data_IF_918289477001
#
_entry.id   IF_918289477001
#
_cell.length_a   1.000
_cell.length_b   1.000
_cell.length_c   1.000
_cell.angle_alpha   90.00
_cell.angle_beta   90.00
_cell.angle_gamma   90.00
#
_symmetry.space_group_name_H-M   'P 1'
#
loop_
_entity.id
_entity.type
_entity.pdbx_description
1 polymer ?
#
# COMPACT_ATOMS: atom_id res chain seq x y z
N UNK A 1 55.91 22.87 -72.53
CA UNK A 1 56.07 22.29 -71.89
C UNK A 1 55.06 22.91 -70.57
N UNK A 2 53.62 22.83 -70.45
CA UNK A 2 52.99 23.06 -68.65
C UNK A 2 51.54 21.89 -69.38
N UNK A 3 51.77 21.23 -68.86
CA UNK A 3 49.84 20.24 -68.24
C UNK A 3 49.55 20.94 -67.24
N UNK A 4 48.18 21.43 -67.33
CA UNK A 4 47.23 21.88 -66.63
C UNK A 4 46.68 20.92 -65.75
N UNK A 5 46.91 20.04 -64.77
CA UNK A 5 46.48 19.25 -63.96
C UNK A 5 44.66 19.95 -63.64
N UNK A 6 43.72 19.28 -64.17
CA UNK A 6 42.17 19.67 -63.71
C UNK A 6 41.99 18.67 -62.23
N UNK A 7 42.38 18.89 -61.01
CA UNK A 7 42.00 18.25 -59.71
C UNK A 7 40.44 18.35 -59.62
N UNK A 8 39.42 17.72 -59.99
CA UNK A 8 38.04 17.89 -58.98
C UNK A 8 38.20 17.04 -57.77
N UNK A 9 37.94 17.95 -56.53
CA UNK A 9 38.01 17.52 -55.18
C UNK A 9 36.41 17.47 -54.95
N UNK A 10 36.14 16.36 -54.77
CA UNK A 10 34.63 15.62 -54.48
C UNK A 10 34.67 16.08 -52.97
N UNK A 11 33.39 16.86 -52.75
CA UNK A 11 33.21 17.20 -51.26
C UNK A 11 32.37 16.17 -50.80
N UNK A 12 33.57 15.64 -49.90
CA UNK A 12 32.41 14.46 -49.18
C UNK A 12 31.39 14.58 -48.36
N UNK A 13 29.73 15.46 -48.90
CA UNK A 13 29.22 15.48 -47.45
C UNK A 13 29.32 14.79 -46.67
N UNK A 14 29.30 13.80 -45.39
CA UNK A 14 28.97 13.47 -44.64
C UNK A 14 27.72 13.80 -43.68
N UNK A 15 26.55 12.79 -44.53
CA UNK A 15 25.27 12.79 -43.86
C UNK A 15 25.65 12.02 -42.05
N UNK A 16 25.97 12.85 -40.31
CA UNK A 16 25.72 12.74 -39.88
C UNK A 16 24.23 12.01 -39.42
N UNK A 17 24.30 10.36 -39.94
CA UNK A 17 22.51 9.85 -39.13
C UNK A 17 23.04 9.92 -37.68
N UNK A 18 22.89 10.77 -36.91
CA UNK A 18 22.49 11.10 -35.12
C UNK A 18 21.71 9.21 -35.05
N UNK A 19 22.79 8.25 -34.70
CA UNK A 19 22.25 7.08 -33.88
C UNK A 19 22.20 8.07 -32.34
N UNK A 20 20.60 8.28 -31.82
CA UNK A 20 20.50 8.57 -31.23
C UNK A 20 20.48 6.88 -30.11
N UNK A 21 21.52 7.16 -29.03
CA UNK A 21 21.08 6.05 -28.36
C UNK A 21 19.78 5.73 -27.68
N UNK A 22 19.51 4.35 -28.08
CA UNK A 22 18.04 3.69 -27.48
C UNK A 22 18.37 4.20 -25.72
N UNK A 23 17.73 5.16 -24.98
CA UNK A 23 18.02 4.90 -23.95
C UNK A 23 17.27 3.48 -23.13
N UNK A 24 18.51 3.04 -22.63
CA UNK A 24 18.29 1.73 -22.26
C UNK A 24 17.77 1.42 -20.91
N UNK A 25 16.71 0.87 -20.83
CA UNK A 25 15.80 1.40 -20.14
C UNK A 25 14.38 0.21 -19.75
N UNK A 26 13.40 0.18 -18.83
CA UNK A 26 12.20 -0.16 -18.82
C UNK A 26 11.38 0.85 -19.86
N UNK A 27 10.53 1.11 -20.52
CA UNK A 27 9.89 1.71 -21.15
C UNK A 27 8.31 1.30 -21.22
N UNK A 28 7.29 2.19 -19.90
CA UNK A 28 5.94 2.16 -19.94
C UNK A 28 4.93 2.86 -20.29
N UNK A 29 4.11 1.97 -21.01
CA UNK A 29 3.30 2.79 -21.75
C UNK A 29 1.66 2.74 -20.59
N UNK A 30 1.62 3.56 -20.21
CA UNK A 30 0.30 3.61 -18.84
C UNK A 30 -1.01 3.39 -20.30
N UNK A 31 -1.73 2.42 -19.63
CA UNK A 31 -2.64 1.89 -20.56
C UNK A 31 -4.14 2.36 -19.98
N UNK A 32 -4.13 2.85 -18.04
CA UNK A 32 -5.21 3.33 -17.67
C UNK A 32 -4.57 3.60 -16.41
N UNK A 33 -4.92 4.90 -16.00
CA UNK A 33 -4.69 5.30 -14.45
C UNK A 33 -5.51 5.86 -14.35
N UNK A 34 -6.48 5.75 -12.82
CA UNK A 34 -7.67 6.29 -12.33
C UNK A 34 -6.43 7.72 -11.50
N UNK A 35 -7.67 9.14 -11.25
CA UNK A 35 -6.96 9.69 -10.21
C UNK A 35 -6.83 9.23 -8.93
N UNK A 36 -5.61 9.99 -8.29
CA UNK A 36 -4.99 9.89 -6.93
C UNK A 36 -4.58 11.23 -6.67
N UNK A 37 -4.93 11.65 -5.31
CA UNK A 37 -4.11 12.92 -4.46
C UNK A 37 -2.34 12.55 -4.58
N UNK A 38 -1.82 13.60 -4.66
CA UNK A 38 -0.43 13.53 -4.44
C UNK A 38 0.45 12.74 -3.55
N UNK A 39 1.60 12.00 -4.32
CA UNK A 39 2.27 10.94 -3.08
C UNK A 39 2.57 11.58 -1.81
N UNK A 40 2.80 10.89 -0.55
CA UNK A 40 2.94 11.37 0.73
C UNK A 40 3.82 10.70 1.12
N UNK A 41 4.45 10.79 2.53
CA UNK A 41 5.64 10.52 3.00
C UNK A 41 5.05 9.62 4.61
N UNK A 42 5.57 8.94 4.72
CA UNK A 42 5.28 8.48 5.97
C UNK A 42 6.10 8.63 7.09
N UNK A 43 7.36 9.25 6.40
CA UNK A 43 8.53 9.58 7.25
C UNK A 43 8.90 8.41 7.94
N UNK A 44 10.00 8.62 9.41
CA UNK A 44 10.02 7.89 10.58
C UNK A 44 9.10 6.79 11.14
N UNK A 45 7.88 6.67 9.90
CA UNK A 45 6.74 5.64 10.99
C UNK A 45 6.90 4.54 9.96
N UNK A 46 6.02 3.74 10.66
CA UNK A 46 6.12 2.68 10.26
C UNK A 46 4.44 2.06 9.88
N UNK A 47 3.69 3.07 9.39
CA UNK A 47 1.83 3.64 8.89
C UNK A 47 1.42 3.27 7.42
N UNK A 48 2.22 2.87 6.99
CA UNK A 48 1.80 2.43 5.69
C UNK A 48 0.21 2.39 5.57
N UNK A 49 -0.45 1.47 6.11
CA UNK A 49 -1.61 1.04 6.21
C UNK A 49 -2.68 2.36 6.54
N UNK A 50 -2.10 3.41 6.81
CA UNK A 50 -3.04 4.24 7.38
C UNK A 50 -3.11 5.36 5.89
N UNK A 51 -1.94 5.29 5.39
CA UNK A 51 -1.36 6.30 4.14
C UNK A 51 -1.82 5.50 3.04
N UNK A 52 -1.71 4.02 2.65
CA UNK A 52 -2.26 3.64 2.01
C UNK A 52 -3.76 3.85 1.56
N UNK A 53 -4.51 3.52 2.55
CA UNK A 53 -5.88 3.34 2.73
C UNK A 53 -6.40 5.10 2.70
N UNK A 54 -5.84 5.65 3.26
CA UNK A 54 -6.23 6.97 3.39
C UNK A 54 -6.10 7.49 1.60
N UNK A 55 -5.09 7.39 1.32
CA UNK A 55 -4.99 7.64 -0.73
C UNK A 55 -5.70 6.80 -1.05
N UNK A 56 -6.41 5.86 -0.89
CA UNK A 56 -7.68 4.90 -1.35
C UNK A 56 -8.61 5.82 -1.24
N UNK A 57 -9.37 5.64 -0.15
CA UNK A 57 -10.33 6.59 0.28
C UNK A 57 -10.21 8.36 -0.63
N UNK A 58 -9.20 8.59 -0.76
CA UNK A 58 -9.51 10.41 -1.21
C UNK A 58 -9.69 9.81 -2.76
N UNK A 59 -9.13 8.93 -3.48
CA UNK A 59 -9.16 8.48 -4.69
C UNK A 59 -10.83 7.39 -4.67
N UNK A 60 -11.57 7.24 -3.60
CA UNK A 60 -13.00 7.31 -3.90
C UNK A 60 -13.70 8.44 -3.81
N UNK A 61 -13.46 9.51 -3.05
CA UNK A 61 -13.39 10.67 -2.89
C UNK A 61 -13.83 11.32 -4.28
N UNK A 62 -13.04 11.50 -4.88
CA UNK A 62 -12.48 11.57 -6.37
C UNK A 62 -14.09 11.10 -7.29
N UNK A 63 -14.01 9.91 -7.16
CA UNK A 63 -14.92 8.45 -8.01
C UNK A 63 -16.26 8.83 -7.63
N UNK A 64 -16.63 9.35 -6.51
CA UNK A 64 -18.02 9.49 -5.69
C UNK A 64 -18.09 11.32 -6.14
N UNK A 65 -17.61 11.80 -6.47
CA UNK A 65 -17.59 13.53 -7.24
C UNK A 65 -17.25 14.45 -5.73
N UNK A 66 -17.13 13.84 -4.75
CA UNK A 66 -16.81 14.49 -3.27
C UNK A 66 -15.92 15.93 -3.82
N UNK A 67 -15.04 15.66 -4.76
CA UNK A 67 -13.09 16.45 -5.14
C UNK A 67 -12.17 16.08 -4.56
N UNK A 68 -11.45 16.66 -4.44
CA UNK A 68 -10.26 16.38 -3.91
C UNK A 68 -10.05 17.07 -2.03
N UNK A 69 -9.80 15.38 -1.36
CA UNK A 69 -9.15 16.07 0.06
C UNK A 69 -8.23 15.69 0.61
N UNK A 70 -7.60 15.90 1.36
CA UNK A 70 -6.33 15.48 2.01
C UNK A 70 -6.84 15.09 3.75
N UNK A 71 -7.07 13.73 3.11
CA UNK A 71 -7.45 13.01 5.16
C UNK A 71 -6.38 12.63 5.64
N UNK A 72 -6.11 12.83 7.16
CA UNK A 72 -5.18 12.67 7.62
C UNK A 72 -5.10 11.24 8.35
N UNK A 73 -3.88 10.54 7.74
CA UNK A 73 -3.65 9.22 8.40
C UNK A 73 -3.27 9.49 9.85
N UNK A 74 -2.96 10.42 10.42
CA UNK A 74 -2.14 10.31 11.88
C UNK A 74 -3.54 10.09 12.76
N UNK A 75 -5.14 10.42 12.22
CA UNK A 75 -6.16 10.47 13.05
C UNK A 75 -6.44 8.68 13.12
N UNK A 76 -6.29 8.21 11.70
CA UNK A 76 -6.63 6.82 11.93
C UNK A 76 -5.20 6.09 12.70
N UNK A 77 -4.04 6.24 12.53
CA UNK A 77 -3.01 5.89 13.62
C UNK A 77 -3.19 5.87 15.14
N UNK A 78 -4.05 7.56 15.39
CA UNK A 78 -4.63 8.17 16.78
C UNK A 78 -5.74 7.09 17.33
N UNK A 79 -6.65 6.79 16.48
CA UNK A 79 -7.74 5.92 17.01
C UNK A 79 -7.70 4.68 17.03
N UNK A 80 -6.28 3.71 16.30
CA UNK A 80 -6.07 2.28 16.35
C UNK A 80 -5.23 2.10 17.28
N UNK A 81 -4.87 2.97 17.89
CA UNK A 81 -3.61 2.44 19.06
C UNK A 81 -4.64 2.32 19.96
N UNK A 82 -5.97 2.83 20.58
CA UNK A 82 -6.14 2.65 22.01
C UNK A 82 -6.43 1.25 21.99
N UNK A 83 -7.15 1.00 20.99
CA UNK A 83 -7.88 -0.89 20.45
C UNK A 83 -6.59 -1.86 20.57
N UNK A 84 -5.52 -1.38 19.84
CA UNK A 84 -4.51 -2.43 19.83
C UNK A 84 -4.04 -2.52 21.28
N UNK A 85 -3.89 -1.40 22.10
CA UNK A 85 -3.66 -1.52 23.43
C UNK A 85 -4.50 -2.28 24.28
N UNK A 86 -5.46 -2.24 24.18
CA UNK A 86 -7.08 -2.97 24.96
C UNK A 86 -6.67 -4.55 23.92
N UNK A 87 -6.34 -4.75 22.70
CA UNK A 87 -6.15 -6.24 22.48
C UNK A 87 -5.06 -6.70 23.50
N UNK A 88 -3.56 -6.52 23.33
CA UNK A 88 -2.88 -6.82 23.89
C UNK A 88 -3.09 -7.18 25.74
N UNK A 89 -3.52 -5.65 25.97
CA UNK A 89 -3.77 -5.94 27.70
C UNK A 89 -5.04 -7.22 27.51
N UNK A 90 -5.73 -7.68 27.01
CA UNK A 90 -6.90 -8.43 27.23
C UNK A 90 -6.68 -9.87 26.35
N UNK A 91 -5.19 -9.90 26.14
CA UNK A 91 -4.67 -11.56 25.62
C UNK A 91 -3.39 -11.51 26.45
N UNK A 92 -3.44 -11.17 27.52
CA UNK A 92 -2.17 -10.81 28.46
C UNK A 92 -0.65 -10.47 27.51
N UNK A 93 -0.50 -9.84 26.68
CA UNK A 93 0.85 -9.41 26.26
C UNK A 93 1.09 -10.40 25.02
N UNK A 94 0.00 -11.57 24.82
CA UNK A 94 0.37 -12.29 23.76
C UNK A 94 -0.37 -11.96 22.35
N UNK A 95 -0.48 -10.62 22.25
CA UNK A 95 -1.30 -10.57 21.00
C UNK A 95 0.12 -9.48 20.45
N UNK A 96 0.01 -9.15 18.45
CA UNK A 96 1.02 -8.43 18.35
C UNK A 96 0.30 -6.72 18.97
N UNK A 97 1.58 -6.53 19.10
CA UNK A 97 1.89 -4.75 19.14
C UNK A 97 3.17 -4.05 18.33
N UNK A 98 2.43 -3.32 17.83
CA UNK A 98 3.26 -2.43 16.87
C UNK A 98 2.56 -1.16 16.39
N UNK A 99 3.94 -0.34 15.51
CA UNK A 99 2.91 0.29 14.61
C UNK A 99 1.98 -0.24 13.42
N UNK A 100 2.73 -1.39 13.16
CA UNK A 100 1.78 -1.82 11.89
C UNK A 100 0.13 -2.42 11.89
N UNK A 101 -0.69 -2.51 10.90
CA UNK A 101 -1.70 -2.13 10.84
C UNK A 101 -2.25 -2.56 9.33
N UNK A 102 -3.74 -3.01 9.15
CA UNK A 102 -4.41 -3.18 8.11
C UNK A 102 -4.89 -2.72 7.50
N UNK A 103 -5.37 -2.49 6.33
CA UNK A 103 -6.65 -1.56 5.43
C UNK A 103 -7.96 -1.69 6.56
N UNK A 104 -8.35 -2.84 6.47
CA UNK A 104 -9.82 -2.71 7.65
C UNK A 104 -9.56 -2.14 8.76
N UNK A 105 -8.22 -1.53 9.65
CA UNK A 105 -8.15 -1.53 11.01
C UNK A 105 -8.60 0.34 10.70
N UNK A 106 -8.31 0.99 9.38
CA UNK A 106 -8.71 2.36 9.20
C UNK A 106 -10.29 2.31 8.70
N UNK A 107 -11.19 1.09 7.76
CA UNK A 107 -12.45 1.10 7.86
C UNK A 107 -13.42 1.10 9.11
N UNK A 108 -12.40 0.73 9.65
CA UNK A 108 -12.85 0.55 11.09
C UNK A 108 -12.84 1.89 12.39
N UNK A 109 -12.26 2.04 11.92
CA UNK A 109 -11.81 3.83 12.30
C UNK A 109 -12.99 4.92 11.69
N UNK A 110 -12.86 4.68 10.52
CA UNK A 110 -14.00 5.29 9.70
C UNK A 110 -15.48 5.30 10.41
N UNK A 111 -15.66 3.52 10.68
CA UNK A 111 -17.04 3.11 11.27
C UNK A 111 -17.61 3.49 12.23
N UNK A 112 -16.14 3.34 13.42
CA UNK A 112 -16.61 3.50 15.24
C UNK A 112 -16.42 5.19 15.30
N UNK A 113 -15.47 6.11 14.65
CA UNK A 113 -15.36 7.15 15.23
C UNK A 113 -14.95 8.39 14.68
N UNK A 114 -15.04 7.53 12.66
CA UNK A 114 -15.06 9.07 11.52
C UNK A 114 -13.80 9.09 11.12
N UNK A 115 -13.59 10.38 10.00
CA UNK A 115 -12.57 10.96 9.48
C UNK A 115 -12.18 12.04 9.74
N UNK A 116 -10.92 12.87 9.78
CA UNK A 116 -11.10 14.47 9.42
C UNK A 116 -9.73 14.43 8.89
N UNK A 117 -9.83 15.74 8.23
CA UNK A 117 -8.72 16.48 7.05
C UNK A 117 -7.35 16.67 7.64
N UNK A 118 -6.23 16.70 7.40
CA UNK A 118 -5.07 16.81 7.54
C UNK A 118 -4.76 18.00 8.14
N UNK A 119 -5.71 18.81 7.95
CA UNK A 119 -5.78 20.20 8.25
C UNK A 119 -5.97 20.30 10.03
N UNK A 120 -7.06 19.22 10.04
CA UNK A 120 -7.47 19.20 11.40
C UNK A 120 -6.95 18.12 12.39
N UNK A 121 -5.72 17.54 12.28
CA UNK A 121 -5.13 17.14 12.69
C UNK A 121 -4.02 16.47 11.97
N UNK A 122 -3.01 16.79 12.04
CA UNK A 122 -1.33 16.69 11.94
C UNK A 122 -0.83 15.28 11.70
N UNK A 123 -1.03 15.02 13.36
CA UNK A 123 -0.32 14.06 14.20
C UNK A 123 1.12 14.72 14.79
N UNK A 124 1.63 16.43 14.26
CA UNK A 124 2.70 16.68 14.36
C UNK A 124 2.87 17.60 15.78
N UNK A 125 3.19 17.77 16.29
CA UNK A 125 3.95 18.88 18.12
C UNK A 125 4.04 19.94 16.63
N UNK A 126 3.60 20.93 17.48
CA UNK A 126 4.40 22.45 17.31
C UNK A 126 5.35 22.55 16.83
N UNK A 127 5.83 22.85 16.16
CA UNK A 127 7.18 23.28 15.47
C UNK A 127 8.12 21.98 14.95
N UNK A 128 7.24 20.73 15.13
CA UNK A 128 7.81 19.45 14.10
C UNK A 128 7.21 19.75 12.53
N UNK A 129 8.26 19.33 11.58
CA UNK A 129 8.00 19.39 10.70
C UNK A 129 7.86 17.83 10.00
N UNK A 130 8.20 17.15 10.71
CA UNK A 130 8.22 15.46 10.47
C UNK A 130 7.57 14.68 11.36
N UNK A 131 7.21 13.70 11.07
CA UNK A 131 6.55 12.16 11.76
C UNK A 131 7.84 11.18 11.93
N UNK A 132 7.93 11.02 12.90
CA UNK A 132 9.41 10.15 13.94
C UNK A 132 8.62 9.77 15.01
N UNK A 133 8.13 7.88 14.75
CA UNK A 133 7.28 7.78 15.93
C UNK A 133 8.36 6.66 16.51
N UNK A 134 9.28 6.78 16.79
CA UNK A 134 10.21 5.75 17.11
C UNK A 134 10.56 5.38 18.71
N UNK A 135 10.16 7.05 19.28
CA UNK A 135 10.07 6.79 20.54
C UNK A 135 8.70 6.40 21.39
N UNK A 136 7.81 7.04 20.24
CA UNK A 136 5.94 6.70 20.84
C UNK A 136 6.27 5.09 20.48
N UNK A 137 6.84 4.70 19.45
CA UNK A 137 6.28 3.22 19.83
C UNK A 137 7.40 1.92 20.71
N UNK A 138 8.76 2.78 21.11
CA UNK A 138 9.57 2.19 22.05
C UNK A 138 8.98 2.43 23.62
N UNK A 139 8.28 3.75 23.88
CA UNK A 139 7.49 4.11 24.92
C UNK A 139 6.62 3.54 25.24
N UNK A 140 5.38 3.27 24.20
CA UNK A 140 4.26 2.83 24.18
C UNK A 140 4.32 0.96 24.65
N UNK A 141 4.95 0.50 24.00
CA UNK A 141 5.63 -0.80 24.29
C UNK A 141 6.29 -1.14 25.18
N UNK A 142 7.45 -0.47 25.86
CA UNK A 142 7.70 -0.37 27.19
C UNK A 142 6.92 -0.28 28.20
N UNK A 143 5.75 0.49 28.17
CA UNK A 143 4.66 1.00 29.41
C UNK A 143 3.72 -0.28 29.57
N UNK A 144 3.60 -1.09 28.29
CA UNK A 144 2.72 -1.96 28.14
C UNK A 144 3.20 -3.19 28.70
N UNK A 145 4.24 -3.75 28.34
CA UNK A 145 5.18 -4.52 28.96
C UNK A 145 5.17 -4.46 30.66
N UNK A 146 5.53 -3.18 30.35
CA UNK A 146 5.43 -2.77 32.87
C UNK A 146 3.97 -3.61 33.14
N UNK A 147 3.15 -3.09 32.01
CA UNK A 147 1.51 -2.99 32.40
C UNK A 147 1.32 -4.65 32.53
N UNK A 148 1.65 -5.42 31.63
CA UNK A 148 1.44 -6.77 31.90
C UNK A 148 2.19 -7.46 32.66
N UNK A 149 3.48 -7.23 33.69
CA UNK A 149 4.39 -7.95 34.27
C UNK A 149 4.12 -7.64 35.71
N UNK A 150 3.18 -6.50 35.78
CA UNK A 150 2.68 -6.16 36.71
C UNK A 150 2.33 -7.15 37.60
N UNK A 151 3.46 -7.28 38.65
CA UNK A 151 2.84 -8.72 40.11
C UNK A 151 1.53 -8.76 40.60
N UNK A 152 1.23 -7.50 40.83
CA UNK A 152 -0.39 -7.54 41.83
C UNK A 152 -1.75 -8.20 41.26
N UNK A 153 -0.96 -8.97 39.68
CA UNK A 153 -2.30 -9.84 39.11
C UNK A 153 -3.83 -8.78 38.95
N UNK A 154 -3.55 -7.38 39.59
CA UNK A 154 -5.17 -6.67 39.25
C UNK A 154 -4.56 -5.28 38.31
N UNK A 155 -4.98 -5.36 37.18
CA UNK A 155 -4.77 -3.54 37.12
C UNK A 155 -5.71 -2.59 37.33
N UNK A 156 -5.00 -1.46 37.71
CA UNK A 156 -5.94 -0.19 37.89
C UNK A 156 -6.87 -0.25 37.06
N UNK A 157 -7.27 1.54 37.35
CA UNK A 157 -8.71 1.90 36.51
C UNK A 157 -7.89 2.53 35.75
N UNK A 158 -6.63 2.89 36.01
CA UNK A 158 -6.20 4.43 35.37
C UNK A 158 -4.94 4.29 34.33
N UNK A 159 -4.80 2.70 34.01
CA UNK A 159 -4.14 2.72 32.86
C UNK A 159 -4.70 3.32 31.05
N UNK A 160 -5.91 2.84 30.98
CA UNK A 160 -6.46 3.19 29.82
C UNK A 160 -6.11 5.03 29.51
N UNK A 161 -6.25 5.86 30.78
CA UNK A 161 -6.25 7.31 30.90
C UNK A 161 -4.45 7.57 30.40
N UNK A 162 -3.33 6.71 31.58
CA UNK A 162 -1.84 6.67 31.62
C UNK A 162 -1.79 6.73 29.40
N UNK A 163 -2.20 5.73 29.04
CA UNK A 163 -1.91 5.51 27.40
C UNK A 163 -2.61 6.28 26.92
N UNK A 164 -3.65 7.22 26.76
CA UNK A 164 -4.22 7.81 26.32
C UNK A 164 -3.42 9.08 26.19
N UNK A 165 -2.78 9.63 27.82
CA UNK A 165 -1.63 11.10 28.08
C UNK A 165 -0.56 10.72 27.06
N UNK A 166 -0.08 9.95 27.08
CA UNK A 166 1.11 8.93 26.13
C UNK A 166 0.95 9.51 24.53
N UNK A 167 -0.48 8.95 24.42
CA UNK A 167 -0.70 9.14 22.87
C UNK A 167 -0.96 10.76 22.35
N UNK A 168 -1.90 11.62 23.71
CA UNK A 168 -1.41 12.93 23.56
C UNK A 168 -0.70 13.49 23.01
N UNK A 169 0.19 13.34 24.17
CA UNK A 169 1.77 13.88 24.26
C UNK A 169 1.92 13.65 23.28
N UNK A 170 2.26 12.66 22.39
CA UNK A 170 3.25 12.36 20.98
C UNK A 170 2.28 12.88 19.69
N UNK A 171 1.45 12.53 19.56
CA UNK A 171 0.50 12.64 18.47
C UNK A 171 -0.66 14.01 18.63
N UNK A 172 -0.99 14.59 19.75
CA UNK A 172 -1.89 15.58 20.30
C UNK A 172 -3.29 15.38 20.69
N UNK A 173 -3.75 16.02 21.04
CA UNK A 173 -5.54 15.26 21.37
C UNK A 173 -6.35 15.44 20.45
N UNK A 174 -7.30 14.11 20.12
CA UNK A 174 -8.70 14.00 19.56
C UNK A 174 -9.37 15.10 18.98
N UNK A 175 -9.39 15.86 17.90
CA UNK A 175 -10.32 17.12 17.92
C UNK A 175 -11.47 16.63 18.22
N UNK A 176 -12.35 17.37 18.85
CA UNK A 176 -14.11 17.29 18.86
C UNK A 176 -14.66 17.70 17.89
N UNK A 177 -13.96 19.12 17.35
CA UNK A 177 -14.48 19.95 16.82
C UNK A 177 -13.29 20.50 15.71
N UNK A 178 -13.89 20.75 14.15
CA UNK A 178 -13.19 21.21 13.56
C UNK A 178 -13.43 22.14 12.52
N UNK A 179 -13.02 23.49 12.08
CA UNK A 179 -13.29 23.76 10.32
C UNK A 179 -13.12 23.67 9.50
N UNK A 180 -13.47 23.58 8.17
CA UNK A 180 -13.40 22.76 7.19
C UNK A 180 -14.08 23.69 5.90
N UNK A 181 -13.36 24.02 5.24
CA UNK A 181 -13.84 24.47 3.86
C UNK A 181 -15.20 26.03 4.22
N UNK A 182 -14.87 26.60 5.58
CA UNK A 182 -16.10 27.62 6.00
C UNK A 182 -17.01 26.44 6.55
N UNK A 183 -17.30 25.58 6.98
CA UNK A 183 -18.34 24.47 7.84
C UNK A 183 -17.67 24.08 9.20
N UNK A 184 -18.09 23.57 10.18
CA UNK A 184 -17.87 23.29 11.25
C UNK A 184 -18.61 21.72 11.01
N UNK A 185 -17.29 21.00 11.76
CA UNK A 185 -17.86 19.48 12.35
C UNK A 185 -16.77 18.81 12.76
N UNK A 186 -17.59 17.33 13.58
CA UNK A 186 -17.20 16.83 14.57
C UNK A 186 -16.40 15.32 13.24
N UNK A 187 -15.65 14.66 13.76
CA UNK A 187 -15.48 13.85 13.30
C UNK A 187 -16.31 12.77 12.18
N UNK A 188 -17.33 12.57 13.11
CA UNK A 188 -18.48 11.35 12.13
C UNK A 188 -19.05 12.58 11.31
N UNK A 189 -19.50 13.68 11.65
CA UNK A 189 -20.34 14.50 10.54
C UNK A 189 -19.36 14.88 9.01
N UNK A 190 -18.09 15.02 9.79
CA UNK A 190 -17.27 15.08 8.39
C UNK A 190 -17.25 13.38 7.79
N UNK A 191 -17.31 12.68 8.10
CA UNK A 191 -17.19 11.35 7.62
C UNK A 191 -18.06 10.99 6.63
N UNK A 192 -19.78 11.51 7.34
CA UNK A 192 -20.90 11.34 6.73
C UNK A 192 -21.14 11.76 5.72
N UNK A 193 -20.64 13.48 5.70
CA UNK A 193 -20.79 14.48 4.59
C UNK A 193 -19.74 13.49 3.17
N UNK A 194 -18.62 12.90 3.28
CA UNK A 194 -18.13 12.24 2.67
C UNK A 194 -18.50 11.43 2.03
N UNK A 195 -19.74 10.54 2.80
CA UNK A 195 -20.41 9.97 2.25
C UNK A 195 -19.35 8.36 2.20
N UNK A 196 -18.62 8.23 2.78
CA UNK A 196 -17.53 6.47 2.51
C UNK A 196 -18.37 5.58 4.02
N UNK A 197 -19.07 4.91 3.18
CA UNK A 197 -19.46 3.61 3.99
C UNK A 197 -18.71 2.71 4.11
N UNK A 198 -17.99 1.91 5.07
CA UNK A 198 -17.23 0.87 5.09
C UNK A 198 -18.01 -0.33 4.87
N UNK A 199 -19.00 -0.45 4.44
CA UNK A 199 -20.06 -1.56 4.66
C UNK A 199 -19.90 -2.12 2.51
N UNK A 200 -19.62 -1.25 2.39
CA UNK A 200 -19.59 -0.83 0.85
C UNK A 200 -18.17 -1.46 0.25
N UNK A 201 -17.17 -1.54 0.70
CA UNK A 201 -15.59 -2.09 0.87
C UNK A 201 -15.45 -3.40 1.44
N UNK A 202 -14.93 -4.42 1.02
CA UNK A 202 -14.48 -5.63 0.74
C UNK A 202 -13.27 -6.24 0.58
N UNK A 203 -12.85 -7.14 1.76
CA UNK A 203 -11.70 -7.33 1.09
C UNK A 203 -10.97 -8.77 0.47
N UNK A 204 -10.05 -9.01 -0.05
CA UNK A 204 -10.01 -10.54 -0.89
C UNK A 204 -8.33 -10.97 -0.31
N UNK A 205 -7.91 -12.21 -0.18
CA UNK A 205 -6.95 -12.92 -0.16
C UNK A 205 -7.31 -14.10 -1.19
N UNK A 206 -6.24 -14.73 -1.43
CA UNK A 206 -5.90 -16.17 -2.42
C UNK A 206 -5.03 -16.81 -2.01
N UNK A 207 -5.32 -18.29 -0.77
CA UNK A 207 -4.78 -19.00 -0.16
C UNK A 207 -5.36 -20.37 -0.05
N UNK A 208 -4.66 -21.52 -0.50
CA UNK A 208 -5.46 -23.16 -0.50
C UNK A 208 -5.17 -23.98 0.98
N UNK A 209 -4.76 -23.23 2.08
CA UNK A 209 -5.13 -23.38 3.11
C UNK A 209 -6.43 -23.36 3.91
N UNK A 210 -7.12 -22.63 3.56
CA UNK A 210 -8.49 -22.49 3.82
C UNK A 210 -9.90 -22.75 2.78
N UNK A 211 -10.98 -23.18 2.70
CA UNK A 211 -12.14 -23.09 1.56
C UNK A 211 -12.17 -22.15 0.84
N UNK A 212 -11.80 -21.86 -0.56
CA UNK A 212 -12.51 -21.17 -1.53
C UNK A 212 -13.92 -20.20 -1.37
N UNK A 213 -13.94 -19.20 -1.62
CA UNK A 213 -15.46 -18.27 -1.46
C UNK A 213 -16.24 -18.43 -0.05
N UNK A 214 -15.38 -18.66 0.75
CA UNK A 214 -15.47 -18.19 2.35
C UNK A 214 -14.67 -17.55 2.88
N UNK A 215 -15.02 -16.87 4.49
CA UNK A 215 -14.28 -15.35 4.85
C UNK A 215 -13.50 -16.53 5.67
N UNK A 216 -12.52 -15.67 5.88
CA UNK A 216 -11.08 -16.06 7.04
C UNK A 216 -10.49 -15.36 7.49
N UNK A 217 -10.16 -15.66 9.17
CA UNK A 217 -9.14 -14.58 9.54
C UNK A 217 -7.97 -14.83 8.78
N UNK A 218 -7.23 -14.03 7.95
CA UNK A 218 -6.04 -14.23 7.62
C UNK A 218 -5.15 -14.20 8.57
N UNK A 219 -4.23 -14.83 8.92
CA UNK A 219 -2.88 -15.10 9.42
C UNK A 219 -1.63 -14.73 9.38
N UNK A 220 -1.52 -12.87 9.18
CA UNK A 220 -0.36 -12.21 9.51
C UNK A 220 -0.64 -11.55 10.56
N UNK A 221 0.68 -11.20 11.68
CA UNK A 221 0.93 -10.19 12.76
C UNK A 221 -0.28 -9.57 13.06
N UNK A 222 -0.49 -8.24 11.89
CA UNK A 222 -0.64 -7.15 11.77
C UNK A 222 -2.45 -7.15 11.59
N UNK A 223 -3.00 -8.57 11.15
CA UNK A 223 -4.22 -8.57 11.58
C UNK A 223 -4.11 -9.26 13.00
N UNK A 224 -4.24 -8.32 13.85
CA UNK A 224 -4.40 -8.36 15.48
C UNK A 224 -6.08 -7.84 15.68
N UNK A 225 -6.34 -7.28 14.57
CA UNK A 225 -8.52 -7.69 15.29
C UNK A 225 -8.60 -8.73 14.95
N UNK A 226 -8.43 -9.38 14.04
CA UNK A 226 -8.71 -10.58 13.02
C UNK A 226 -9.86 -10.32 12.26
N UNK A 227 -9.66 -9.07 11.38
CA UNK A 227 -10.26 -8.68 10.09
C UNK A 227 -10.27 -10.12 8.97
N UNK A 228 -11.67 -10.61 8.38
CA UNK A 228 -11.99 -11.28 7.46
C UNK A 228 -12.15 -11.10 6.34
N UNK A 229 -11.26 -12.06 5.47
CA UNK A 229 -11.25 -11.65 3.86
C UNK A 229 -12.02 -13.12 3.13
N UNK A 230 -12.59 -12.20 2.25
CA UNK A 230 -12.92 -13.43 1.19
C UNK A 230 -11.57 -13.95 0.16
N UNK A 231 -11.80 -15.63 0.89
CA UNK A 231 -10.56 -16.13 0.05
C UNK A 231 -11.22 -16.62 -1.74
N UNK A 232 -10.38 -16.28 -2.29
CA UNK A 232 -10.91 -16.99 -3.93
C UNK A 232 -9.71 -17.31 -4.67
N UNK A 233 -9.61 -18.04 -5.95
CA UNK A 233 -8.89 -19.03 -6.54
C UNK A 233 -7.75 -17.73 -6.82
N UNK A 234 -6.34 -18.08 -7.45
CA UNK A 234 -5.60 -16.72 -7.76
C UNK A 234 -6.17 -16.00 -8.90
N UNK A 235 -6.68 -16.80 -9.66
CA UNK A 235 -7.10 -16.23 -10.82
C UNK A 235 -8.70 -15.76 -11.26
N UNK A 236 -9.76 -15.79 -9.75
CA UNK A 236 -10.85 -15.09 -9.36
C UNK A 236 -10.42 -13.62 -8.91
N UNK A 237 -9.19 -13.78 -8.17
CA UNK A 237 -8.05 -13.06 -7.65
C UNK A 237 -7.46 -11.86 -8.02
N UNK A 238 -6.93 -12.38 -9.17
CA UNK A 238 -6.52 -11.22 -10.56
C UNK A 238 -7.43 -10.54 -10.90
N UNK A 239 -8.74 -11.81 -11.40
CA UNK A 239 -10.20 -11.41 -12.31
C UNK A 239 -10.28 -10.04 -11.40
N UNK A 240 -10.68 -10.15 -9.81
CA UNK A 240 -11.40 -9.15 -9.36
C UNK A 240 -10.33 -7.65 -9.48
N UNK A 241 -8.92 -8.00 -9.35
CA UNK A 241 -8.06 -6.45 -9.72
C UNK A 241 -8.56 -6.57 -10.84
N UNK A 242 -7.93 -6.69 -11.86
CA UNK A 242 -8.32 -6.33 -13.42
C UNK A 242 -9.55 -6.01 -13.78
N UNK A 243 -11.01 -5.82 -12.92
CA UNK A 243 -12.24 -5.68 -13.39
C UNK A 243 -12.30 -4.70 -12.52
N UNK A 244 -11.28 -4.60 -11.06
CA UNK A 244 -11.50 -2.94 -10.57
C UNK A 244 -11.16 -1.75 -11.44
N UNK A 245 -9.99 -1.88 -11.98
CA UNK A 245 -8.92 -1.17 -12.48
C UNK A 245 -9.78 -0.82 -13.87
N UNK A 246 -10.42 -1.93 -14.69
CA UNK A 246 -11.36 -1.42 -16.16
C UNK A 246 -12.32 -0.67 -15.89
N UNK A 247 -13.04 -0.79 -14.39
CA UNK A 247 -14.26 -0.06 -14.24
C UNK A 247 -13.77 1.03 -13.43
N UNK A 248 -12.59 1.28 -13.88
CA UNK A 248 -12.05 2.92 -12.79
C UNK A 248 -12.26 2.93 -11.54
N UNK A 249 -12.14 1.79 -10.93
CA UNK A 249 -11.90 1.67 -9.37
C UNK A 249 -10.40 1.67 -8.53
N UNK A 250 -9.82 1.97 -8.08
CA UNK A 250 -8.45 1.97 -7.46
C UNK A 250 -8.62 1.02 -6.24
N UNK A 251 -7.60 0.30 -5.45
CA UNK A 251 -7.84 -0.63 -4.63
C UNK A 251 -6.37 0.38 -3.73
N UNK A 252 -6.87 -0.58 -2.52
CA UNK A 252 -5.61 -0.47 -1.54
C UNK A 252 -4.94 -2.13 -1.35
N UNK A 253 -3.53 -1.91 -1.89
CA UNK A 253 -2.71 -3.31 -1.77
C UNK A 253 -1.85 -3.76 -0.92
N UNK A 254 -2.03 -4.36 -0.04
CA UNK A 254 -1.51 -4.85 0.81
C UNK A 254 -0.04 -6.23 0.40
N UNK A 255 1.05 -6.12 0.59
CA UNK A 255 1.63 -7.21 -0.08
C UNK A 255 3.29 -7.25 0.58
N UNK A 256 3.57 -8.00 0.37
CA UNK A 256 5.81 -8.25 0.57
C UNK A 256 6.46 -7.16 -0.60
N UNK A 257 7.24 -6.52 -0.06
CA UNK A 257 8.18 -5.50 -0.54
C UNK A 257 9.96 -5.49 -0.19
N UNK A 258 9.75 -6.87 0.28
CA UNK A 258 10.93 -7.41 0.79
C UNK A 258 12.23 -7.80 -0.36
N UNK A 259 11.24 -8.37 -1.19
CA UNK A 259 12.41 -8.58 -2.44
C UNK A 259 13.32 -7.78 -3.08
N UNK A 260 14.95 -8.42 -3.37
CA UNK A 260 16.09 -8.04 -4.21
C UNK A 260 15.29 -7.23 -5.00
N UNK A 261 14.42 -7.55 -5.82
CA UNK A 261 14.11 -6.98 -7.39
C UNK A 261 12.97 -6.02 -7.13
N UNK A 262 12.58 -5.59 -5.95
CA UNK A 262 11.54 -4.25 -5.41
C UNK A 262 12.94 -3.24 -5.31
N UNK A 263 12.96 -2.57 -7.02
CA UNK A 263 13.77 -1.45 -6.60
C UNK A 263 13.50 -0.25 -6.39
N UNK A 264 13.58 0.03 -5.10
CA UNK A 264 13.18 1.67 -4.80
C UNK A 264 13.60 2.89 -5.77
N UNK A 265 14.61 3.39 -6.16
CA UNK A 265 14.67 3.94 -7.28
C UNK A 265 14.45 4.01 -8.90
N UNK A 266 14.16 3.09 -9.09
CA UNK A 266 13.73 2.31 -10.18
C UNK A 266 12.51 2.52 -10.23
N UNK A 267 11.56 2.49 -9.39
CA UNK A 267 10.25 2.29 -9.51
C UNK A 267 9.36 1.16 -10.21
N UNK A 268 10.62 0.31 -9.75
CA UNK A 268 9.88 -1.29 -10.57
C UNK A 268 9.88 -2.46 -9.86
N UNK A 269 8.75 -3.12 -9.78
CA UNK A 269 9.07 -4.55 -9.19
C UNK A 269 8.63 -5.79 -9.88
N UNK A 270 9.79 -6.68 -10.10
CA UNK A 270 9.38 -8.08 -11.23
C UNK A 270 10.13 -9.25 -10.33
N UNK A 271 9.80 -10.14 -10.62
CA UNK A 271 9.73 -11.52 -10.24
C UNK A 271 10.41 -12.71 -11.05
N UNK A 272 12.32 -12.44 -11.02
CA UNK A 272 12.51 -12.81 -11.95
C UNK A 272 12.91 -14.72 -11.64
N UNK A 273 13.15 -14.91 -12.59
CA UNK A 273 13.22 -16.60 -12.78
C UNK A 273 14.40 -16.89 -12.13
N UNK A 274 15.76 -15.62 -12.63
CA UNK A 274 17.12 -16.40 -11.98
C UNK A 274 17.11 -15.93 -10.76
N UNK A 275 17.49 -16.99 -9.48
CA UNK A 275 17.57 -16.80 -8.22
C UNK A 275 19.00 -15.92 -8.24
N UNK A 276 18.54 -14.71 -6.52
CA UNK A 276 19.10 -14.11 -6.21
C UNK A 276 20.64 -14.21 -6.14
N UNK A 277 20.88 -15.30 -5.26
CA UNK A 277 22.62 -15.72 -5.21
C UNK A 277 23.17 -16.16 -6.54
N UNK A 278 22.61 -16.80 -7.59
CA UNK A 278 22.85 -17.16 -8.71
C UNK A 278 23.42 -16.29 -9.17
N UNK A 279 23.66 -14.75 -9.18
CA UNK A 279 23.43 -13.57 -10.09
C UNK A 279 25.04 -13.11 -9.84
N UNK A 280 25.44 -12.60 -10.82
CA UNK A 280 26.64 -11.86 -10.92
C UNK A 280 26.77 -10.78 -10.00
N UNK A 281 27.59 -9.93 -9.66
CA UNK A 281 27.34 -8.67 -9.11
C UNK A 281 26.89 -7.55 -9.90
N UNK A 282 27.35 -7.70 -10.95
CA UNK A 282 26.43 -6.52 -12.70
C UNK A 282 25.31 -6.69 -12.69
N UNK A 283 24.78 -8.53 -12.17
CA UNK A 283 23.56 -8.89 -12.96
C UNK A 283 22.36 -8.03 -11.69
N UNK A 284 23.11 -8.04 -10.05
CA UNK A 284 22.20 -7.43 -9.30
C UNK A 284 22.65 -6.55 -9.28
N UNK A 285 23.37 -4.86 -10.03
CA UNK A 285 23.25 -3.74 -9.99
C UNK A 285 22.44 -3.72 -10.89
N UNK A 286 22.16 -4.42 -12.09
CA UNK A 286 21.03 -3.98 -13.18
C UNK A 286 19.59 -5.00 -13.19
N UNK A 287 19.50 -5.16 -12.13
CA UNK A 287 17.81 -5.66 -11.57
C UNK A 287 17.37 -4.44 -12.07
N UNK A 288 15.90 -4.81 -12.55
CA UNK A 288 14.68 -4.02 -13.13
C UNK A 288 15.49 -2.93 -14.03
N UNK A 289 16.94 -2.99 -14.69
CA UNK A 289 17.05 -2.23 -15.75
C UNK A 289 16.64 -2.41 -17.12
N UNK A 290 16.92 -3.81 -17.43
CA UNK A 290 15.58 -4.02 -18.47
C UNK A 290 14.68 -5.33 -18.42
N UNK A 291 13.55 -5.39 -18.77
CA UNK A 291 13.10 -6.59 -18.90
C UNK A 291 14.00 -7.72 -19.09
N UNK A 292 13.45 -8.85 -18.39
CA UNK A 292 14.43 -10.24 -17.89
C UNK A 292 12.92 -11.39 -18.02
N UNK A 293 13.12 -12.92 -18.03
CA UNK A 293 12.53 -13.25 -18.26
C UNK A 293 11.56 -13.87 -16.77
N UNK A 294 10.83 -13.97 -16.15
CA UNK A 294 9.76 -13.77 -14.68
C UNK A 294 8.99 -15.10 -14.71
N UNK A 295 8.81 -15.30 -13.02
CA UNK A 295 8.62 -16.66 -12.63
C UNK A 295 6.80 -16.75 -13.29
N UNK A 296 6.31 -18.00 -13.33
CA UNK A 296 5.38 -18.25 -13.71
C UNK A 296 4.51 -18.78 -12.18
N UNK A 297 3.61 -17.78 -11.70
CA UNK A 297 2.93 -17.74 -10.66
C UNK A 297 1.90 -18.17 -10.52
N UNK A 298 1.97 -20.02 -10.54
CA UNK A 298 0.61 -20.77 -9.94
C UNK A 298 -0.13 -20.41 -8.92
N UNK A 299 -1.15 -21.30 -8.34
CA UNK A 299 -1.57 -21.35 -6.91
C UNK A 299 -0.89 -22.14 -5.82
N UNK A 300 0.16 -23.11 -6.19
CA UNK A 300 0.45 -23.89 -5.27
C UNK A 300 1.97 -23.05 -5.33
N UNK A 301 2.46 -22.23 -6.61
CA UNK A 301 4.07 -21.65 -5.59
C UNK A 301 3.94 -20.36 -5.01
N UNK A 302 2.29 -19.84 -4.87
CA UNK A 302 1.93 -18.58 -4.18
C UNK A 302 1.75 -19.46 -2.85
N UNK A 303 1.15 -20.24 -2.59
CA UNK A 303 0.91 -21.10 -1.26
C UNK A 303 2.35 -21.10 -0.81
N UNK A 304 3.22 -21.90 -1.32
CA UNK A 304 4.48 -22.17 -0.84
C UNK A 304 5.05 -20.94 -0.22
N UNK A 305 5.34 -20.19 -1.15
CA UNK A 305 5.76 -19.02 -0.56
C UNK A 305 5.28 -17.63 0.44
N UNK A 306 4.22 -18.27 0.99
CA UNK A 306 3.48 -18.23 2.19
C UNK A 306 4.03 -18.66 3.26
N UNK A 307 3.78 -20.30 3.07
CA UNK A 307 4.01 -21.12 4.18
C UNK A 307 5.56 -21.11 4.67
N UNK A 308 6.71 -20.34 3.78
CA UNK A 308 7.81 -20.65 3.62
C UNK A 308 8.36 -19.23 4.37
N UNK A 309 7.75 -18.23 4.31
CA UNK A 309 7.96 -16.88 5.00
C UNK A 309 8.44 -16.08 3.95
N UNK A 310 8.91 -16.75 2.23
CA UNK A 310 9.32 -15.49 1.60
C UNK A 310 8.07 -14.10 0.63
N UNK A 311 7.11 -14.75 1.46
CA UNK A 311 5.91 -13.44 1.26
C UNK A 311 5.36 -13.42 2.63
N UNK A 312 5.64 -12.51 3.03
CA UNK A 312 4.74 -11.94 4.25
C UNK A 312 3.76 -10.38 4.04
N UNK A 313 2.98 -9.84 5.28
CA UNK A 313 2.76 -8.85 5.38
C UNK A 313 3.70 -7.62 6.07
N UNK A 314 3.89 -7.18 4.68
CA UNK A 314 5.18 -6.20 5.44
C UNK A 314 4.70 -4.61 5.12
N UNK A 315 4.05 -4.13 3.36
CA UNK A 315 3.97 -2.82 3.26
C UNK A 315 2.24 -2.74 2.35
N UNK A 316 1.42 -2.01 2.80
CA UNK A 316 0.42 -1.51 2.19
C UNK A 316 0.85 -0.07 0.87
N UNK A 317 0.50 -0.15 0.10
CA UNK A 317 0.35 0.96 -0.57
C UNK A 317 -1.06 0.98 -1.82
N UNK A 318 -1.20 2.07 -2.60
CA UNK A 318 -2.56 2.42 -3.39
C UNK A 318 -2.33 1.84 -4.83
N UNK A 319 -3.05 0.84 -5.26
CA UNK A 319 -3.27 0.31 -6.34
C UNK A 319 -3.89 1.20 -7.99
N UNK A 320 -3.44 2.21 -8.34
CA UNK A 320 -3.88 3.26 -9.39
C UNK A 320 -4.57 3.06 -10.92
N UNK A 321 -3.65 2.00 -11.49
CA UNK A 321 -3.23 1.98 -12.85
C UNK A 321 -3.16 0.72 -13.32
N UNK A 322 -2.70 0.70 -14.51
CA UNK A 322 -2.47 -0.14 -15.48
C UNK A 322 -1.29 0.41 -16.32
N UNK A 323 -0.27 -0.91 -16.60
CA UNK A 323 0.58 -0.27 -17.70
C UNK A 323 1.42 -1.52 -18.42
N UNK A 324 1.76 -1.27 -19.61
CA UNK A 324 2.68 -1.80 -20.21
C UNK A 324 3.95 -1.53 -20.18
N UNK A 325 5.00 -2.86 -20.41
CA UNK A 325 6.31 -2.47 -21.14
C UNK A 325 6.29 -2.09 -22.50
N UNK A 326 7.65 -2.06 -22.96
CA UNK A 326 7.73 -2.67 -24.17
C UNK A 326 8.05 -3.41 -24.95
N UNK A 327 7.88 -4.68 -24.62
CA UNK A 327 7.12 -6.37 -24.53
C UNK A 327 5.43 -6.39 -24.59
N UNK A 328 4.80 -5.37 -24.14
CA UNK A 328 3.18 -5.95 -24.01
C UNK A 328 3.17 -6.86 -22.63
N UNK A 329 4.26 -7.14 -21.81
CA UNK A 329 3.86 -7.27 -20.59
C UNK A 329 3.24 -6.25 -19.89
N UNK A 330 1.89 -6.81 -18.94
CA UNK A 330 1.06 -6.44 -17.76
C UNK A 330 1.97 -5.72 -16.28
N UNK A 331 2.02 -4.70 -16.18
CA UNK A 331 2.49 -3.76 -15.09
C UNK A 331 1.63 -3.02 -14.03
N UNK A 332 1.20 -3.29 -13.03
CA UNK A 332 0.46 -2.43 -12.06
C UNK A 332 1.15 -0.93 -11.64
N UNK A 333 0.13 -0.34 -11.93
CA UNK A 333 1.18 1.27 -11.07
C UNK A 333 0.26 1.59 -9.69
N UNK A 334 1.37 1.12 -8.86
CA UNK A 334 1.08 1.25 -7.27
C UNK A 334 1.82 3.12 -6.87
N UNK A 335 0.93 3.68 -6.04
CA UNK A 335 1.22 4.61 -5.37
C UNK A 335 2.05 4.11 -3.98
N UNK A 336 3.11 4.58 -3.64
CA UNK A 336 3.44 4.27 -2.37
C UNK A 336 3.47 5.84 -1.72
N UNK A 337 4.05 5.26 -0.42
CA UNK A 337 4.08 6.33 0.71
C UNK A 337 5.05 6.55 1.43
N UNK A 338 6.39 6.76 0.27
CA UNK A 338 7.41 7.09 0.86
C UNK A 338 8.07 8.08 0.18
N UNK A 339 7.42 8.86 -0.30
CA UNK A 339 8.10 10.45 -0.73
C UNK A 339 8.26 10.40 -2.39
N UNK A 340 8.54 11.40 -2.80
CA UNK A 340 8.81 11.62 -4.07
C UNK A 340 10.56 11.36 -4.24
N UNK A 341 11.27 11.99 -2.95
CA UNK A 341 12.47 12.24 -3.38
C UNK A 341 13.47 11.19 -3.73
N UNK A 342 14.31 10.89 -4.40
CA UNK A 342 14.93 9.90 -4.73
C UNK A 342 14.11 8.40 -4.79
N UNK A 343 12.96 8.73 -5.12
CA UNK A 343 12.17 7.55 -5.70
C UNK A 343 11.83 7.86 -7.28
N UNK A 344 12.21 6.51 -8.29
CA UNK A 344 11.59 5.81 -9.24
C UNK A 344 10.44 6.89 -9.72
N UNK A 345 9.58 6.62 -10.63
CA UNK A 345 8.02 6.76 -11.16
C UNK A 345 7.40 7.95 -10.17
N UNK A 346 8.00 8.84 -10.05
CA UNK A 346 7.35 10.32 -8.99
C UNK A 346 7.04 9.52 -7.92
N UNK A 347 7.55 8.31 -6.71
CA UNK A 347 7.53 7.95 -6.31
C UNK A 347 5.86 6.70 -6.53
N UNK A 348 5.69 6.51 -7.18
CA UNK A 348 5.34 5.03 -7.55
C UNK A 348 5.69 3.86 -8.37
N UNK A 349 5.27 2.77 -7.97
CA UNK A 349 5.72 1.68 -8.56
C UNK A 349 5.00 0.64 -9.49
N UNK A 350 5.68 0.67 -10.58
CA UNK A 350 5.70 -0.46 -11.48
C UNK A 350 5.96 -1.88 -11.12
N UNK A 351 4.66 -2.52 -10.76
CA UNK A 351 4.79 -4.20 -10.47
C UNK A 351 4.37 -5.11 -11.24
N UNK A 352 5.46 -5.87 -11.61
CA UNK A 352 4.72 -6.73 -12.85
C UNK A 352 3.60 -7.79 -12.70
N UNK A 353 3.08 -8.44 -13.35
CA UNK A 353 1.98 -9.03 -13.43
C UNK A 353 2.23 -10.46 -12.00
N UNK A 354 3.69 -11.27 -12.04
CA UNK A 354 4.25 -12.10 -11.42
C UNK A 354 4.61 -11.84 -10.47
N UNK A 355 4.82 -10.73 -10.13
CA UNK A 355 5.21 -10.40 -9.16
C UNK A 355 3.90 -9.43 -8.22
N UNK A 356 2.95 -9.01 -8.93
CA UNK A 356 1.92 -8.69 -7.87
C UNK A 356 0.80 -10.24 -7.69
N UNK A 357 1.10 -11.25 -8.75
CA UNK A 357 0.64 -12.52 -8.31
C UNK A 357 1.12 -13.17 -6.99
N UNK A 358 2.18 -13.51 -6.51
CA UNK A 358 3.11 -13.71 -5.78
C UNK A 358 3.26 -12.94 -4.47
N UNK A 359 3.29 -11.83 -4.47
CA UNK A 359 3.73 -10.90 -3.63
C UNK A 359 2.41 -10.11 -2.59
N UNK A 360 1.27 -9.88 -3.52
CA UNK A 360 0.35 -9.72 -2.88
C UNK A 360 -0.43 -10.31 -1.66
N UNK A 361 -0.72 -9.73 -0.37
CA UNK A 361 -1.02 -10.50 0.44
C UNK A 361 -2.55 -10.47 0.71
N UNK A 362 -2.92 -9.32 0.61
CA UNK A 362 -4.45 -8.80 0.43
C UNK A 362 -5.11 -7.78 -0.46
N UNK A 363 -6.23 -7.77 -0.65
CA UNK A 363 -6.68 -6.15 -1.37
C UNK A 363 -7.81 -5.71 -0.85
N UNK A 364 -8.22 -4.42 -0.56
CA UNK A 364 -9.27 -4.21 -0.15
C UNK A 364 -10.04 -3.55 -1.95
N UNK A 365 -11.84 -3.54 -2.00
CA UNK A 365 -11.75 -3.22 -3.49
C UNK A 365 -13.12 -2.41 -2.89
N UNK A 366 -13.86 -1.26 -3.64
CA UNK A 366 -15.23 -1.09 -3.74
C UNK A 366 -15.79 -2.34 -4.27
N UNK A 367 -17.09 -2.85 -3.06
CA UNK A 367 -17.85 -4.36 -4.58
C UNK A 367 -18.68 -3.97 -5.37
N UNK A 368 -18.48 -2.75 -5.64
CA UNK A 368 -19.63 -2.82 -7.26
C UNK A 368 -18.08 -2.68 -8.30
N UNK A 369 -16.74 -3.06 -8.10
CA UNK A 369 -16.22 -3.23 -8.54
C UNK A 369 -15.76 -4.59 -9.20
N UNK A 370 -16.60 -5.48 -8.02
CA UNK A 370 -16.16 -6.99 -8.20
C UNK A 370 -16.91 -7.37 -9.17
N UNK A 371 -16.48 -8.41 -9.77
CA UNK A 371 -17.00 -9.10 -11.20
C UNK A 371 -18.00 -10.14 -10.39
N UNK A 372 -19.50 -9.73 -11.22
CA UNK A 372 -20.65 -10.27 -10.95
C UNK A 372 -20.71 -11.89 -10.78
N UNK A 373 -19.89 -12.70 -11.66
CA UNK A 373 -19.49 -14.28 -11.61
C UNK A 373 -19.23 -14.41 -10.07
N UNK A 374 -18.06 -13.57 -9.65
CA UNK A 374 -17.65 -13.87 -8.22
C UNK A 374 -18.42 -13.48 -7.33
N UNK A 375 -19.03 -12.24 -7.22
CA UNK A 375 -20.18 -11.55 -6.08
C UNK A 375 -21.06 -13.12 -5.83
N UNK A 376 -21.57 -13.23 -7.19
CA UNK A 376 -22.66 -14.58 -7.06
C UNK A 376 -22.06 -16.07 -6.18
N UNK A 377 -20.84 -16.26 -6.47
CA UNK A 377 -20.54 -17.28 -5.96
C UNK A 377 -20.11 -16.98 -4.19
N UNK A 378 -19.31 -15.94 -4.09
CA UNK A 378 -19.58 -15.18 -2.56
C UNK A 378 -20.72 -15.69 -2.04
N UNK A 379 -22.09 -15.31 -2.38
CA UNK A 379 -23.21 -15.12 -2.11
C UNK A 379 -23.87 -16.63 -1.78
N UNK A 380 -23.83 -17.45 -3.00
CA UNK A 380 -23.78 -18.59 -2.79
C UNK A 380 -23.42 -19.67 -1.80
N UNK A 381 -22.04 -19.33 -1.26
CA UNK A 381 -21.53 -20.20 0.11
C UNK A 381 -22.13 -19.80 1.58
N UNK A 382 -22.81 -18.32 1.63
CA UNK A 382 -23.25 -18.13 2.76
C UNK A 382 -24.79 -18.45 2.91
N UNK A 383 -24.93 -20.09 2.99
CA UNK A 383 -26.14 -20.89 2.78
C UNK A 383 -25.50 -22.22 3.32
#
# INVERSE_FOLDING_TARGET
MIKKLFTLSVSLLVLSTGLSAEESGYKFKVVKQMEATPVKSQQQTNTCWSFATNSFLESELLRMGKGRHDLSEMYSVRMTYPQKIQNYVRKHGKAQFGPGSLSGDVMRVVKLYGMVPESAFSGRREGESRLNHHELDAVLKGALDALIKNSSRKLSKAWPDAFNGILDAYLGPIPQNFAYQGKQYTPRAFADEMGIRPDDYVEFTSYSHHPYYEKFRLEVPDNWYGNSYFNVPLDDFMSVVDSALKKGYTLAWDGDVSENSYHRKRGIAILPEKPWEERTSEEKANVCLAPEPEQEVTQAVRQEHYDNYTTNDDHLMHLTGLAEDQNGRKFYIIKNSAGTLERGNEGFVYMSEPYFRSKTVSIMVHKDAVPQGIAAKLSGSAK
#
